data_IF_466804092900
#
_entry.id   IF_466804092900
#
_cell.length_a   1.000
_cell.length_b   1.000
_cell.length_c   1.000
_cell.angle_alpha   90.00
_cell.angle_beta   90.00
_cell.angle_gamma   90.00
#
_symmetry.space_group_name_H-M   'P 1'
#
loop_
_entity.id
_entity.type
_entity.pdbx_description
1 polymer ?
#
# COMPACT_ATOMS: atom_id res chain seq x y z
N UNK A 1 10.25 -3.65 20.60
CA UNK A 1 9.04 -3.74 21.64
C UNK A 1 7.19 -3.59 21.89
N UNK A 2 6.44 -3.73 22.21
CA UNK A 2 5.16 -4.37 21.86
C UNK A 2 4.24 -2.47 21.85
N UNK A 3 4.58 -2.38 20.37
CA UNK A 3 4.55 -0.72 20.17
C UNK A 3 4.97 -0.80 18.72
N UNK A 4 5.79 -1.43 17.44
CA UNK A 4 6.62 -1.37 16.86
C UNK A 4 5.31 -1.77 15.29
N UNK A 5 4.09 -2.18 15.72
CA UNK A 5 3.52 -2.72 14.64
C UNK A 5 2.09 -2.46 14.82
N UNK A 6 1.81 -1.72 13.48
CA UNK A 6 0.40 -1.42 13.23
C UNK A 6 -0.45 -2.07 12.34
N UNK A 7 -1.93 -2.26 12.94
CA UNK A 7 -2.75 -3.04 12.66
C UNK A 7 -3.33 -2.60 11.21
N UNK A 8 -4.33 -2.89 10.54
CA UNK A 8 -5.47 -2.46 9.74
C UNK A 8 -6.01 -1.27 10.10
N UNK A 9 -6.96 -1.18 11.00
CA UNK A 9 -7.52 -0.35 12.06
C UNK A 9 -6.63 0.77 12.48
N UNK A 10 -5.58 0.48 12.91
CA UNK A 10 -4.50 1.55 13.34
C UNK A 10 -4.00 2.49 12.05
N UNK A 11 -3.90 1.82 10.82
CA UNK A 11 -3.55 2.25 9.46
C UNK A 11 -4.82 3.56 8.98
N UNK A 12 -6.27 2.92 9.02
CA UNK A 12 -7.00 3.67 8.98
C UNK A 12 -7.34 4.80 9.60
N UNK A 13 -7.15 4.65 11.18
CA UNK A 13 -7.61 5.66 12.41
C UNK A 13 -5.97 6.49 11.95
N UNK A 14 -4.94 6.24 11.48
CA UNK A 14 -3.75 7.22 10.98
C UNK A 14 -4.05 7.69 9.68
N UNK A 15 -4.39 7.45 8.69
CA UNK A 15 -4.90 7.64 7.40
C UNK A 15 -6.12 9.02 7.90
N UNK A 16 -7.01 8.49 8.62
CA UNK A 16 -8.06 9.84 8.62
C UNK A 16 -7.12 10.70 9.42
N UNK A 17 -6.69 10.76 10.79
CA UNK A 17 -5.91 11.81 11.25
C UNK A 17 -5.24 12.76 10.06
N UNK A 18 -4.22 12.20 9.71
CA UNK A 18 -3.69 13.01 8.79
C UNK A 18 -4.41 13.64 7.70
N UNK A 19 -5.79 13.17 7.22
CA UNK A 19 -6.62 13.81 6.67
C UNK A 19 -7.07 15.00 6.92
N UNK A 20 -7.93 14.90 8.13
CA UNK A 20 -8.26 15.73 8.97
C UNK A 20 -7.19 17.07 9.24
N UNK A 21 -5.74 16.55 9.77
CA UNK A 21 -5.22 17.73 9.84
C UNK A 21 -4.66 18.68 8.48
N UNK A 22 -4.47 17.62 7.43
CA UNK A 22 -4.45 18.46 5.81
C UNK A 22 -5.54 19.44 5.36
N UNK A 23 -6.38 18.86 5.69
CA UNK A 23 -7.98 19.68 5.09
C UNK A 23 -7.50 20.98 5.97
N UNK A 24 -7.16 21.14 7.21
CA UNK A 24 -7.22 22.46 7.87
C UNK A 24 -5.93 23.60 7.18
N UNK A 25 -4.64 22.85 6.66
CA UNK A 25 -3.75 23.89 5.88
C UNK A 25 -4.15 24.14 4.24
N UNK A 26 -5.30 24.17 3.42
CA UNK A 26 -5.81 24.64 2.31
C UNK A 26 -4.85 24.23 1.08
N UNK A 27 -4.22 23.46 1.37
CA UNK A 27 -3.45 23.37 0.28
C UNK A 27 -3.67 21.47 -0.65
N UNK A 28 -4.15 21.50 -1.88
CA UNK A 28 -4.16 20.24 -2.31
C UNK A 28 -2.80 19.40 -2.27
N UNK A 29 -3.30 17.78 -1.94
CA UNK A 29 -2.15 16.49 -1.52
C UNK A 29 -2.91 15.40 -2.29
N UNK A 30 -1.95 14.39 -2.29
CA UNK A 30 -2.14 13.31 -2.68
C UNK A 30 -1.25 12.49 -1.87
N UNK A 31 -1.95 11.57 -1.32
CA UNK A 31 -0.95 10.10 -1.14
C UNK A 31 -1.39 8.92 -1.67
N UNK A 32 -0.25 8.38 -2.37
CA UNK A 32 -0.56 7.17 -3.12
C UNK A 32 0.34 6.49 -2.41
N UNK A 33 -0.24 5.17 -2.08
CA UNK A 33 -0.43 4.20 -0.36
C UNK A 33 0.55 2.75 -1.82
N UNK A 34 1.20 2.17 -1.49
CA UNK A 34 2.13 1.13 -2.01
C UNK A 34 2.63 0.54 -1.01
N UNK A 35 3.28 -0.87 -1.63
CA UNK A 35 3.63 -2.03 -0.46
C UNK A 35 2.71 -2.65 0.63
N UNK A 36 2.87 -3.20 1.40
CA UNK A 36 2.20 -3.70 2.55
C UNK A 36 1.09 -3.03 3.20
N UNK A 37 1.08 -1.86 3.04
CA UNK A 37 0.19 -1.05 3.38
C UNK A 37 -1.06 -1.19 2.59
N UNK A 38 -0.89 -1.28 1.37
CA UNK A 38 -1.32 -0.77 -0.06
C UNK A 38 -2.65 -2.73 0.14
N UNK A 39 -1.79 -3.69 0.52
CA UNK A 39 -1.89 -4.91 0.50
C UNK A 39 -3.39 -5.03 1.77
N UNK A 40 -2.87 -4.16 2.84
CA UNK A 40 -3.81 -4.25 3.94
C UNK A 40 -5.37 -3.99 4.01
N UNK A 41 -4.81 -2.65 3.18
CA UNK A 41 -5.92 -1.47 3.20
C UNK A 41 -7.10 -1.91 2.48
N UNK A 42 -6.92 -2.74 0.72
CA UNK A 42 -7.62 -3.14 -0.31
C UNK A 42 -7.72 -4.42 -0.39
N UNK A 43 -6.49 -5.51 -0.34
CA UNK A 43 -6.34 -6.97 -1.39
C UNK A 43 -6.32 -8.01 -0.18
N UNK A 44 -5.94 -7.83 1.11
CA UNK A 44 -6.23 -9.25 2.07
C UNK A 44 -5.95 -8.58 3.30
N UNK A 45 -6.46 -9.28 3.85
CA UNK A 45 -5.65 -9.21 5.80
C UNK A 45 -4.28 -9.56 5.89
N UNK A 46 -3.96 -8.58 6.68
CA UNK A 46 -2.08 -8.61 6.41
C UNK A 46 -2.17 -8.68 8.00
N UNK A 47 -2.21 -9.77 8.67
CA UNK A 47 -1.72 -9.43 10.64
C UNK A 47 -0.83 -8.98 11.11
N UNK A 48 0.45 -8.48 10.13
CA UNK A 48 1.16 -7.45 10.59
C UNK A 48 1.65 -6.38 9.21
N UNK A 49 0.97 -5.01 9.56
CA UNK A 49 2.08 -3.41 9.02
C UNK A 49 2.78 -3.24 9.90
N UNK A 50 3.89 -2.80 9.35
CA UNK A 50 4.91 -1.74 10.49
C UNK A 50 4.76 -0.38 10.04
N UNK A 51 4.18 -0.14 8.77
CA UNK A 51 4.45 1.38 8.35
C UNK A 51 3.91 1.21 6.80
N UNK A 52 3.09 2.85 6.15
CA UNK A 52 2.58 3.08 4.76
C UNK A 52 3.43 3.57 4.52
N UNK A 53 4.26 2.75 3.37
CA UNK A 53 5.06 3.41 2.28
C UNK A 53 4.10 3.55 1.20
N UNK A 54 4.66 5.29 1.03
CA UNK A 54 3.10 6.07 0.25
C UNK A 54 4.02 7.26 -0.88
N UNK A 55 3.96 7.09 -2.01
CA UNK A 55 3.93 8.43 -2.96
C UNK A 55 3.53 9.84 -2.17
N UNK A 56 3.89 11.05 -1.76
CA UNK A 56 3.61 11.94 -1.13
C UNK A 56 3.98 13.31 -1.86
N UNK A 57 2.47 13.60 -2.54
CA UNK A 57 2.75 15.46 -3.03
C UNK A 57 1.41 16.38 -2.77
N UNK A 58 2.53 17.82 -2.44
CA UNK A 58 3.68 17.63 -1.76
C UNK A 58 3.81 16.93 -0.45
N UNK A 59 5.30 16.60 -0.40
CA UNK A 59 5.97 15.54 0.78
C UNK A 59 5.72 16.07 2.11
N UNK A 60 5.94 17.81 2.04
CA UNK A 60 6.38 18.09 3.83
C UNK A 60 5.50 18.25 4.49
N UNK A 61 4.08 19.06 4.39
CA UNK A 61 2.93 19.02 4.82
C UNK A 61 2.49 17.58 5.19
N UNK A 62 2.77 16.37 4.57
CA UNK A 62 1.97 15.38 4.25
C UNK A 62 2.55 14.54 5.80
N UNK A 63 3.87 14.36 5.38
CA UNK A 63 5.19 14.33 6.50
C UNK A 63 4.66 14.95 8.11
N UNK A 64 5.16 15.90 8.27
CA UNK A 64 4.66 16.91 9.21
C UNK A 64 3.59 16.60 9.92
N UNK A 65 1.95 16.31 9.35
CA UNK A 65 0.65 15.82 9.85
C UNK A 65 1.01 14.44 10.11
N UNK A 66 1.70 13.55 9.40
CA UNK A 66 1.68 11.83 10.16
C UNK A 66 2.77 12.22 11.37
N UNK A 67 3.64 13.16 11.21
CA UNK A 67 4.27 13.58 12.55
C UNK A 67 3.67 13.67 13.59
N UNK A 68 2.92 14.51 13.49
CA UNK A 68 1.69 15.30 14.91
C UNK A 68 1.18 13.50 14.86
N UNK A 69 0.38 13.13 14.37
CA UNK A 69 -0.87 12.00 14.47
C UNK A 69 0.61 10.70 15.15
N UNK A 70 1.95 10.45 15.24
CA UNK A 70 2.60 9.52 15.80
C UNK A 70 2.58 9.95 17.41
N UNK A 71 3.06 11.70 17.57
CA UNK A 71 3.16 12.16 18.68
C UNK A 71 1.82 11.63 19.69
N UNK A 72 0.81 11.77 19.00
CA UNK A 72 -0.65 11.94 19.46
C UNK A 72 -0.78 10.30 20.06
N UNK A 73 -0.55 9.28 19.01
CA UNK A 73 -0.71 7.92 19.43
C UNK A 73 0.12 7.30 19.55
N UNK A 74 1.52 7.42 20.49
CA UNK A 74 3.31 6.89 20.42
C UNK A 74 3.30 6.02 19.39
N UNK A 75 3.42 6.26 18.41
CA UNK A 75 3.89 5.47 17.57
C UNK A 75 4.76 6.17 16.51
N UNK A 76 5.55 4.41 16.09
CA UNK A 76 7.16 5.85 15.44
C UNK A 76 6.82 6.33 14.47
N UNK A 77 7.60 7.42 13.90
CA UNK A 77 7.56 8.26 13.19
C UNK A 77 7.87 8.37 12.05
N UNK A 78 8.47 7.05 11.55
CA UNK A 78 8.06 6.55 10.21
C UNK A 78 7.15 5.75 9.95
N UNK A 79 5.70 5.76 10.41
CA UNK A 79 4.77 4.60 10.47
C UNK A 79 4.04 5.27 8.92
N UNK A 80 4.50 6.37 8.54
CA UNK A 80 4.08 6.85 7.65
C UNK A 80 5.11 8.08 6.59
N UNK A 81 5.76 7.18 5.46
CA UNK A 81 7.27 7.37 4.79
C UNK A 81 6.76 7.23 3.34
N UNK A 82 8.04 7.69 2.93
CA UNK A 82 7.80 7.93 1.28
C UNK A 82 9.08 6.49 0.57
N UNK A 83 9.58 5.76 1.74
CA UNK A 83 10.52 4.79 1.56
C UNK A 83 10.30 4.34 -0.06
N UNK A 84 9.50 4.01 -0.48
CA UNK A 84 9.50 2.84 -0.94
C UNK A 84 9.03 3.72 -2.64
N UNK A 85 9.36 4.76 -2.78
CA UNK A 85 9.03 5.45 -3.82
C UNK A 85 10.23 6.03 -5.07
N UNK A 86 11.47 4.81 -4.84
CA UNK A 86 12.38 4.30 -5.80
C UNK A 86 11.72 3.31 -6.21
N UNK A 87 11.16 2.39 -6.05
CA UNK A 87 10.17 1.15 -6.47
C UNK A 87 9.22 1.62 -7.32
N UNK A 88 8.48 2.59 -7.66
CA UNK A 88 7.47 2.83 -8.17
C UNK A 88 8.09 2.73 -9.46
N UNK A 89 7.30 2.40 -10.58
CA UNK A 89 7.85 2.31 -12.23
C UNK A 89 8.14 4.07 -12.57
N UNK A 90 9.42 4.20 -12.75
CA UNK A 90 9.35 5.57 -13.07
C UNK A 90 9.17 5.56 -14.81
N UNK A 91 9.27 4.74 -15.67
CA UNK A 91 9.08 4.35 -16.78
C UNK A 91 8.22 3.08 -17.07
N UNK A 92 7.23 2.55 -17.95
CA UNK A 92 6.69 1.69 -18.14
C UNK A 92 4.88 1.60 -17.72
N UNK A 93 4.38 1.16 -17.59
CA UNK A 93 3.01 1.14 -17.37
C UNK A 93 2.34 1.72 -15.93
N UNK A 94 1.22 2.67 -16.07
CA UNK A 94 0.97 3.09 -14.93
C UNK A 94 0.55 2.31 -13.71
N UNK A 95 1.02 2.63 -12.63
CA UNK A 95 0.42 1.83 -11.36
C UNK A 95 -1.04 1.48 -11.75
N UNK A 96 -1.62 2.54 -11.85
CA UNK A 96 -3.80 2.69 -11.83
C UNK A 96 -4.38 2.34 -10.68
N UNK A 97 -4.45 3.98 -10.37
CA UNK A 97 -4.52 4.39 -9.07
C UNK A 97 -5.89 4.06 -8.28
N UNK A 98 -6.24 3.36 -7.66
CA UNK A 98 -7.72 2.99 -7.45
C UNK A 98 -7.76 3.69 -6.21
N UNK A 99 -8.98 4.85 -6.03
CA UNK A 99 -9.28 6.26 -5.45
C UNK A 99 -9.98 5.38 -3.75
N UNK A 100 -8.96 5.39 -2.69
CA UNK A 100 -9.61 5.23 -1.05
C UNK A 100 -10.31 6.51 -0.97
N UNK A 101 -9.91 7.84 -0.63
CA UNK A 101 -10.68 8.80 -0.24
C UNK A 101 -10.08 10.11 -1.29
N UNK A 102 -10.66 11.10 -1.85
CA UNK A 102 -10.99 12.07 -2.32
C UNK A 102 -11.71 13.40 -1.58
N UNK A 103 -11.53 14.66 -1.92
CA UNK A 103 -12.25 15.62 -1.08
C UNK A 103 -11.43 16.80 -2.01
N UNK A 104 -11.87 17.75 -1.51
CA UNK A 104 -11.34 19.23 -2.53
C UNK A 104 -9.76 19.37 -2.48
N UNK A 105 -9.18 18.70 -1.43
CA UNK A 105 -8.18 18.97 -0.96
C UNK A 105 -7.28 17.76 -0.86
N UNK A 106 -7.78 16.65 0.03
CA UNK A 106 -7.05 15.56 -0.28
C UNK A 106 -7.13 14.23 -1.37
N UNK A 107 -6.65 13.69 -1.83
CA UNK A 107 -6.75 12.06 -2.24
C UNK A 107 -5.97 11.23 -2.04
N UNK A 108 -6.35 9.96 -1.96
CA UNK A 108 -6.10 8.77 -1.15
C UNK A 108 -6.14 7.79 -1.82
N UNK A 109 -4.70 7.24 -2.79
CA UNK A 109 -5.00 6.29 -3.46
C UNK A 109 -4.25 4.79 -3.60
N UNK A 110 -4.77 3.77 -3.88
CA UNK A 110 -3.62 2.44 -3.37
C UNK A 110 -3.69 2.08 -5.06
N UNK A 111 -2.06 1.60 -5.25
CA UNK A 111 -1.67 0.89 -6.68
C UNK A 111 -2.61 0.09 -6.56
N UNK A 112 -2.96 -0.75 -8.15
CA UNK A 112 -3.21 -1.90 -8.27
C UNK A 112 -2.83 -2.99 -7.76
N UNK A 113 -3.43 -4.18 -7.88
CA UNK A 113 -2.42 -5.52 -7.40
C UNK A 113 -1.11 -5.76 -8.37
N UNK A 114 -1.49 -5.88 -9.86
CA UNK A 114 -0.46 -5.93 -10.47
C UNK A 114 0.62 -5.08 -10.44
N UNK A 115 0.35 -3.38 -10.30
CA UNK A 115 1.67 -3.11 -9.88
C UNK A 115 1.91 -3.25 -8.62
N UNK A 116 1.66 -3.62 -7.50
CA UNK A 116 1.62 -3.77 -6.10
C UNK A 116 2.76 -5.53 -6.19
N UNK A 117 2.31 -6.48 -7.49
CA UNK A 117 3.00 -7.84 -7.48
C UNK A 117 4.18 -7.28 -8.67
N UNK A 118 4.16 -6.50 -9.21
CA UNK A 118 5.62 -5.93 -10.00
C UNK A 118 6.67 -5.64 -9.16
N UNK A 119 6.43 -4.37 -8.40
CA UNK A 119 7.00 -3.96 -7.40
C UNK A 119 7.73 -4.73 -6.15
N UNK A 120 6.62 -5.80 -5.56
CA UNK A 120 7.63 -7.06 -4.86
C UNK A 120 8.42 -7.99 -5.73
N UNK A 121 8.02 -8.49 -6.82
CA UNK A 121 9.10 -9.26 -7.67
C UNK A 121 10.52 -8.66 -7.89
N UNK A 122 10.11 -6.79 -8.49
CA UNK A 122 11.40 -6.31 -8.20
C UNK A 122 12.25 -6.17 -7.10
N UNK A 123 11.40 -5.84 -5.48
CA UNK A 123 12.25 -6.21 -4.76
C UNK A 123 12.54 -7.42 -4.00
N UNK A 124 12.08 -8.31 -4.39
CA UNK A 124 11.92 -9.84 -3.49
C UNK A 124 12.66 -9.85 -2.44
N UNK A 125 12.11 -9.46 -1.68
CA UNK A 125 13.25 -9.36 0.02
C UNK A 125 12.67 -11.18 0.65
N UNK A 126 13.76 -11.62 1.01
CA UNK A 126 13.26 -13.15 0.80
C UNK A 126 12.64 -13.58 2.48
N UNK A 127 11.58 -14.08 2.85
CA UNK A 127 10.88 -14.08 4.07
C UNK A 127 10.00 -13.04 4.18
N UNK A 128 10.05 -11.83 3.56
CA UNK A 128 8.93 -10.96 3.62
C UNK A 128 7.78 -11.04 2.81
N UNK A 129 8.44 -11.15 1.50
CA UNK A 129 7.93 -10.77 0.47
C UNK A 129 6.91 -11.93 0.14
N UNK A 130 7.35 -13.58 0.09
CA UNK A 130 6.71 -14.64 -0.05
C UNK A 130 5.20 -14.74 0.32
N UNK A 131 4.35 -14.73 0.52
CA UNK A 131 3.02 -14.75 0.97
C UNK A 131 2.39 -13.45 0.27
N UNK A 132 2.86 -12.38 0.56
CA UNK A 132 2.45 -11.47 -0.14
C UNK A 132 2.37 -11.64 -2.02
N UNK A 133 3.71 -12.25 -2.53
CA UNK A 133 3.74 -12.80 -3.61
C UNK A 133 2.73 -13.81 -4.15
N UNK A 134 2.28 -14.86 -3.30
CA UNK A 134 1.46 -16.45 -3.50
C UNK A 134 0.17 -15.42 -4.02
N UNK A 135 -0.02 -14.45 -2.93
CA UNK A 135 -1.84 -13.89 -2.48
C UNK A 135 -1.92 -12.98 -4.12
N UNK A 136 -0.31 -12.45 -4.22
CA UNK A 136 -0.92 -11.22 -5.42
C UNK A 136 -0.76 -12.27 -6.95
N UNK A 137 -0.03 -13.48 -7.20
CA UNK A 137 0.01 -14.29 -8.03
C UNK A 137 -1.55 -14.38 -8.62
N UNK A 138 -2.61 -15.09 -7.23
CA UNK A 138 -3.58 -15.62 -7.56
C UNK A 138 -4.76 -15.04 -7.61
N UNK A 139 -4.43 -13.33 -7.27
CA UNK A 139 -5.28 -12.28 -7.55
C UNK A 139 -5.30 -11.94 -9.10
N UNK A 140 -4.54 -11.87 -9.43
CA UNK A 140 -4.00 -11.43 -10.80
C UNK A 140 -3.82 -12.38 -11.84
N UNK A 141 -4.39 -13.89 -11.32
CA UNK A 141 -4.22 -15.09 -12.12
C UNK A 141 -3.09 -15.06 -12.82
N UNK A 142 -1.95 -15.14 -12.52
CA UNK A 142 -0.77 -15.09 -13.28
C UNK A 142 -0.17 -17.08 -12.34
N UNK A 143 -0.10 -17.63 -13.79
CA UNK A 143 0.18 -19.05 -13.50
C UNK A 143 1.77 -19.77 -13.16
N UNK A 144 2.38 -18.93 -14.01
CA UNK A 144 3.78 -19.83 -14.35
C UNK A 144 4.59 -18.46 -14.03
N UNK A 145 6.04 -18.63 -14.66
CA UNK A 145 7.43 -17.92 -14.42
C UNK A 145 7.22 -16.59 -15.63
N UNK A 146 6.95 -16.93 -16.69
CA UNK A 146 6.66 -16.40 -17.53
C UNK A 146 5.98 -15.28 -17.65
N UNK A 147 4.68 -15.60 -17.54
CA UNK A 147 3.77 -14.50 -17.16
C UNK A 147 4.10 -13.75 -16.35
N UNK A 148 4.84 -14.14 -14.84
CA UNK A 148 5.17 -13.01 -14.05
C UNK A 148 6.42 -12.08 -14.73
N UNK A 149 7.83 -12.76 -15.67
CA UNK A 149 8.12 -12.00 -16.30
C UNK A 149 7.29 -11.17 -16.63
N UNK A 150 6.52 -11.37 -17.65
CA UNK A 150 5.80 -10.45 -18.80
C UNK A 150 5.26 -9.01 -17.81
N UNK A 151 4.84 -9.26 -16.78
CA UNK A 151 3.83 -8.29 -16.10
C UNK A 151 4.76 -7.82 -15.47
N UNK A 152 6.51 -7.86 -14.99
CA UNK A 152 7.81 -7.09 -14.47
C UNK A 152 7.90 -6.21 -15.86
N UNK A 153 7.70 -7.07 -16.89
CA UNK A 153 8.47 -5.99 -17.77
C UNK A 153 7.66 -4.75 -18.80
N UNK A 154 6.25 -5.12 -18.21
CA UNK A 154 5.09 -4.49 -18.57
C UNK A 154 5.12 -2.90 -17.47
N UNK A 155 5.95 -2.60 -16.34
CA UNK A 155 5.96 -1.55 -15.69
C UNK A 155 7.57 -1.52 -15.21
N UNK A 156 8.40 -2.10 -15.87
CA UNK A 156 10.01 -1.89 -15.88
C UNK A 156 10.31 -2.77 -16.83
N UNK A 157 10.04 -1.95 -18.26
CA UNK A 157 10.70 -2.10 -19.46
C UNK A 157 11.99 -2.34 -19.44
N UNK A 158 12.69 -3.52 -20.11
CA UNK A 158 14.30 -3.57 -19.87
C UNK A 158 14.51 -4.66 -18.78
N UNK A 159 13.92 -4.53 -17.81
CA UNK A 159 14.64 -5.36 -16.74
C UNK A 159 13.89 -6.85 -17.04
N UNK A 160 14.44 -7.84 -16.44
CA UNK A 160 14.45 -9.06 -16.74
C UNK A 160 13.76 -9.52 -15.18
N UNK A 161 13.62 -10.42 -14.94
CA UNK A 161 13.28 -10.84 -13.40
C UNK A 161 14.52 -10.97 -12.77
N UNK A 162 14.81 -10.52 -11.28
CA UNK A 162 15.75 -10.62 -10.78
C UNK A 162 15.84 -12.64 -9.85
N UNK A 163 17.44 -12.61 -10.29
CA UNK A 163 17.42 -14.39 -9.60
C UNK A 163 16.88 -14.23 -8.05
N UNK A 164 16.70 -13.29 -7.46
CA UNK A 164 16.03 -13.60 -6.11
C UNK A 164 14.76 -13.71 -5.94
N UNK A 165 13.99 -13.05 -7.16
CA UNK A 165 12.82 -12.98 -7.65
C UNK A 165 12.05 -14.81 -7.90
N UNK A 166 12.89 -15.31 -9.14
CA UNK A 166 13.47 -16.71 -9.58
C UNK A 166 13.51 -17.71 -8.33
N UNK A 167 13.94 -17.56 -7.66
CA UNK A 167 13.88 -18.31 -6.02
C UNK A 167 12.98 -18.50 -5.55
N UNK A 168 12.07 -17.28 -5.36
CA UNK A 168 10.71 -17.23 -4.85
C UNK A 168 9.89 -17.73 -5.94
N UNK A 169 9.76 -17.36 -7.07
CA UNK A 169 8.44 -18.25 -7.72
C UNK A 169 8.22 -19.48 -7.76
N UNK A 170 9.74 -20.23 -8.50
CA UNK A 170 9.81 -21.36 -8.14
C UNK A 170 8.86 -22.29 -7.25
N UNK A 171 9.45 -22.22 -5.64
CA UNK A 171 8.87 -23.15 -4.78
C UNK A 171 7.62 -22.19 -4.70
N UNK A 172 6.83 -21.20 -4.99
CA UNK A 172 5.38 -21.53 -5.27
C UNK A 172 4.32 -21.81 -6.13
N UNK A 173 5.17 -21.60 -6.69
CA UNK A 173 4.54 -22.69 -8.19
C UNK A 173 4.49 -24.11 -7.90
N UNK A 174 5.55 -24.63 -7.75
CA UNK A 174 5.95 -25.88 -7.40
C UNK A 174 4.81 -26.41 -6.39
N UNK A 175 4.41 -25.93 -5.11
CA UNK A 175 3.29 -25.90 -4.32
C UNK A 175 1.67 -25.78 -4.72
N UNK A 176 1.55 -24.74 -5.96
CA UNK A 176 1.03 -24.43 -6.20
C UNK A 176 -0.17 -23.02 -5.92
N UNK A 177 -0.82 -22.28 -6.23
CA UNK A 177 -1.00 -20.71 -6.51
C UNK A 177 -2.23 -20.78 -4.77
N UNK A 178 -2.01 -20.50 -4.06
CA UNK A 178 -3.47 -20.12 -2.96
C UNK A 178 -4.61 -19.90 -3.52
N UNK A 179 -5.91 -20.30 -2.99
CA UNK A 179 -7.10 -19.76 -3.19
C UNK A 179 -6.78 -17.64 -3.12
N UNK A 180 -7.73 -17.28 -3.78
CA UNK A 180 -7.77 -15.76 -3.85
C UNK A 180 -8.17 -15.44 -2.32
N UNK A 181 -7.70 -14.51 -1.91
CA UNK A 181 -7.94 -14.15 -0.47
C UNK A 181 -8.92 -13.16 -0.56
N UNK A 182 -9.84 -13.03 0.96
CA UNK A 182 -10.54 -12.46 0.70
C UNK A 182 -10.88 -10.99 0.73
N UNK A 183 -11.31 -9.85 0.38
CA UNK A 183 -11.06 -8.92 0.30
C UNK A 183 -11.58 -8.32 1.28
N UNK A 184 -10.60 -7.18 1.76
CA UNK A 184 -11.31 -6.86 3.53
C UNK A 184 -12.40 -5.51 3.15
N UNK A 185 -13.29 -5.50 3.64
CA UNK A 185 -14.51 -4.25 3.69
C UNK A 185 -13.49 -2.89 3.51
N UNK A 186 -14.09 -2.06 2.33
CA UNK A 186 -13.41 -1.14 1.75
C UNK A 186 -12.74 0.28 3.24
N UNK A 187 -11.99 0.73 2.98
CA UNK A 187 -11.38 1.40 4.33
C UNK A 187 -12.79 2.81 4.38
N UNK A 188 -13.10 3.06 5.58
CA UNK A 188 -13.69 3.88 5.79
C UNK A 188 -12.51 5.41 6.12
N UNK A 189 -12.08 6.18 5.20
CA UNK A 189 -10.57 7.27 5.99
C UNK A 189 -12.28 9.17 5.98
N UNK A 190 -12.09 9.47 6.31
CA UNK A 190 -12.28 10.89 6.79
C UNK A 190 -12.81 10.83 8.02
N UNK A 191 -13.53 11.67 8.13
CA UNK A 191 -14.27 12.27 9.66
C UNK A 191 -15.64 11.81 8.92
N UNK A 192 -16.37 10.73 9.69
CA UNK A 192 -17.54 10.72 9.19
C UNK A 192 -18.65 12.02 9.09
N UNK A 193 -19.25 12.02 8.38
CA UNK A 193 -20.43 13.20 8.31
C UNK A 193 -20.91 13.86 9.66
N UNK A 194 -20.45 14.72 10.25
CA UNK A 194 -21.03 14.89 11.65
C UNK A 194 -22.59 15.23 11.46
N UNK A 195 -23.25 13.93 11.23
CA UNK A 195 -25.22 13.97 11.10
C UNK A 195 -25.46 13.22 12.29
N UNK A 196 -26.12 14.92 12.49
CA UNK A 196 -27.22 14.86 13.38
C UNK A 196 -27.06 14.64 15.44
N UNK A 197 -26.39 15.55 15.81
CA UNK A 197 -26.99 15.49 17.06
C UNK A 197 -28.67 15.96 16.51
N UNK A 198 -29.22 15.01 17.86
CA UNK A 198 -30.59 14.90 17.99
C UNK A 198 -31.02 16.36 18.16
N UNK A 199 -31.59 17.60 17.24
CA UNK A 199 -32.53 18.45 17.72
C UNK A 199 -33.46 18.28 18.34
N UNK A 200 -33.02 18.16 19.20
CA UNK A 200 -34.35 18.31 20.54
C UNK A 200 -35.30 17.24 20.74
#
# INVERSE_FOLDING_TARGET
>A
MPGDQLDRDDLIRGLSAVIAKLRTAGQPVGIRIVGGAALALRYFDRRTTADIDAYLLPEEPILKAAAEVANEQGWPHDWLNSSATIFIPAYGADPDWEILYSDEDVTVEVASARALLAMKLNASRPGRDVQDIANLLAICDIQNVDEAEALLEEFYPGDGLPDKALRLLGPIFAQGLPAVPDTPAFPFLGVPPADSAPEQ
#
